data_IF_189440810434
#
_entry.id   IF_189440810434
#
_cell.length_a   1.000
_cell.length_b   1.000
_cell.length_c   1.000
_cell.angle_alpha   90.00
_cell.angle_beta   90.00
_cell.angle_gamma   90.00
#
_symmetry.space_group_name_H-M   'P 1'
#
loop_
_entity.id
_entity.type
_entity.pdbx_description
1 polymer ?
#
# COMPACT_ATOMS: atom_id res chain seq x y z
N UNK A 1 44.10 -16.71 -26.79
CA UNK A 1 43.03 -16.61 -25.93
C UNK A 1 43.95 -17.50 -24.69
N UNK A 2 44.08 -17.03 -23.61
CA UNK A 2 44.53 -18.55 -22.84
C UNK A 2 43.71 -19.36 -22.29
N UNK A 3 43.74 -20.68 -21.68
CA UNK A 3 42.69 -21.03 -21.12
C UNK A 3 42.34 -21.47 -20.48
N UNK A 4 42.82 -20.67 -19.60
CA UNK A 4 42.09 -20.13 -18.04
C UNK A 4 40.95 -19.20 -17.95
N UNK A 5 41.01 -17.97 -18.86
CA UNK A 5 40.02 -17.05 -18.99
C UNK A 5 38.77 -17.96 -20.01
N UNK A 6 39.16 -19.17 -21.08
CA UNK A 6 37.95 -19.67 -21.30
C UNK A 6 37.07 -20.32 -20.20
N UNK A 7 37.88 -21.03 -19.32
CA UNK A 7 37.25 -21.67 -17.96
C UNK A 7 37.01 -20.79 -17.36
N UNK A 8 37.30 -19.54 -16.69
CA UNK A 8 36.60 -18.90 -16.02
C UNK A 8 35.29 -17.95 -16.70
N UNK A 9 35.43 -17.80 -18.36
CA UNK A 9 33.93 -17.41 -18.65
C UNK A 9 32.96 -18.51 -19.00
N UNK A 10 33.26 -19.34 -18.66
CA UNK A 10 32.43 -20.54 -19.31
C UNK A 10 32.08 -21.08 -17.72
N UNK A 11 32.08 -20.89 -16.33
CA UNK A 11 31.84 -20.76 -15.60
C UNK A 11 31.03 -19.54 -15.01
N UNK A 12 31.45 -18.44 -15.56
CA UNK A 12 30.49 -17.39 -15.00
C UNK A 12 29.44 -17.10 -16.00
N UNK A 13 29.16 -17.91 -17.03
CA UNK A 13 28.45 -17.27 -18.46
C UNK A 13 27.94 -19.28 -18.32
N UNK A 14 27.57 -20.43 -17.77
CA UNK A 14 26.83 -21.32 -18.51
C UNK A 14 25.88 -21.04 -19.31
N UNK A 15 26.78 -21.33 -20.62
CA UNK A 15 25.51 -21.44 -21.84
C UNK A 15 26.35 -20.31 -23.14
N UNK A 16 27.00 -19.82 -22.48
CA UNK A 16 28.12 -19.04 -23.64
C UNK A 16 28.99 -20.05 -24.61
N UNK A 17 28.40 -21.33 -25.29
CA UNK A 17 29.14 -21.44 -26.17
C UNK A 17 28.61 -21.08 -27.62
N UNK A 18 29.47 -20.54 -27.84
CA UNK A 18 29.34 -20.03 -29.51
C UNK A 18 29.19 -21.13 -30.63
N UNK A 19 28.72 -21.59 -31.19
CA UNK A 19 28.51 -21.88 -32.82
C UNK A 19 26.93 -22.44 -33.04
N UNK A 20 26.15 -21.37 -34.04
CA UNK A 20 25.64 -21.87 -35.21
C UNK A 20 23.94 -22.69 -34.81
N UNK A 21 22.99 -22.14 -35.39
CA UNK A 21 22.36 -22.83 -36.54
C UNK A 21 20.89 -23.53 -35.95
N UNK A 22 20.11 -23.10 -36.40
CA UNK A 22 18.50 -23.71 -36.53
C UNK A 22 17.19 -23.28 -35.13
N UNK A 23 16.51 -22.25 -36.22
CA UNK A 23 15.13 -22.78 -35.72
C UNK A 23 14.23 -23.71 -36.32
N UNK A 24 13.20 -24.28 -36.19
CA UNK A 24 12.31 -23.75 -34.69
C UNK A 24 11.73 -25.02 -34.03
N UNK A 25 10.68 -24.61 -33.08
CA UNK A 25 9.54 -25.37 -32.48
C UNK A 25 9.51 -26.29 -31.78
N UNK A 26 8.30 -26.48 -31.04
CA UNK A 26 7.58 -27.22 -30.34
C UNK A 26 7.97 -27.70 -28.95
N UNK A 27 6.95 -27.34 -27.96
CA UNK A 27 6.23 -28.69 -27.07
C UNK A 27 6.48 -28.92 -25.80
N UNK A 28 5.83 -28.37 -25.03
CA UNK A 28 5.33 -28.74 -23.46
C UNK A 28 5.12 -29.98 -23.76
N UNK A 29 5.28 -31.47 -23.20
CA UNK A 29 4.54 -31.55 -21.64
C UNK A 29 5.50 -32.26 -20.53
N UNK A 30 5.08 -31.65 -19.30
CA UNK A 30 4.77 -32.66 -17.66
C UNK A 30 5.70 -33.77 -17.65
N UNK A 31 5.90 -34.13 -16.17
CA UNK A 31 5.37 -35.69 -15.77
C UNK A 31 6.48 -35.36 -13.80
N UNK A 32 5.78 -36.19 -13.35
CA UNK A 32 5.69 -36.21 -11.93
C UNK A 32 6.86 -37.09 -10.95
N UNK A 33 7.62 -36.96 -9.72
CA UNK A 33 8.20 -37.31 -9.16
C UNK A 33 8.79 -37.30 -7.57
N UNK A 34 7.84 -37.57 -7.18
CA UNK A 34 8.58 -37.97 -5.61
C UNK A 34 9.22 -39.44 -5.13
N UNK A 35 9.99 -38.98 -4.77
CA UNK A 35 9.71 -40.29 -3.36
C UNK A 35 10.38 -39.73 -2.08
N UNK A 36 9.46 -39.83 -1.47
CA UNK A 36 9.75 -40.42 0.20
C UNK A 36 10.92 -41.41 0.79
N UNK A 37 11.53 -41.45 2.20
CA UNK A 37 12.35 -42.35 2.24
C UNK A 37 13.43 -41.77 2.91
N UNK A 38 13.78 -42.61 4.53
CA UNK A 38 13.69 -42.82 5.65
C UNK A 38 14.52 -42.44 6.66
N UNK A 39 14.32 -42.25 7.80
CA UNK A 39 15.37 -42.87 8.77
C UNK A 39 15.02 -42.69 10.18
N UNK A 40 14.72 -43.08 10.49
CA UNK A 40 15.27 -43.81 12.44
C UNK A 40 16.02 -44.13 13.22
N UNK A 41 16.77 -44.51 14.15
CA UNK A 41 16.22 -44.73 15.34
C UNK A 41 16.69 -44.04 16.18
N UNK A 42 16.51 -43.66 17.48
CA UNK A 42 16.39 -43.64 18.89
C UNK A 42 17.57 -43.52 19.78
N UNK A 43 17.45 -42.98 20.77
CA UNK A 43 18.05 -43.26 21.93
C UNK A 43 17.02 -42.30 23.27
N UNK A 44 17.25 -43.45 24.07
CA UNK A 44 16.49 -43.47 24.98
C UNK A 44 17.43 -42.86 26.19
N UNK A 45 17.21 -42.04 27.19
CA UNK A 45 17.55 -41.89 28.60
C UNK A 45 17.35 -40.44 29.30
N UNK A 46 16.10 -40.81 30.28
CA UNK A 46 16.26 -39.51 31.15
C UNK A 46 17.13 -39.74 32.67
N UNK A 47 17.42 -38.49 33.53
CA UNK A 47 17.11 -39.22 34.73
C UNK A 47 16.60 -37.38 35.06
N UNK A 48 15.71 -37.49 36.03
CA UNK A 48 15.59 -37.17 37.04
C UNK A 48 16.59 -36.14 37.93
N UNK A 49 15.97 -34.85 38.41
CA UNK A 49 16.67 -34.23 39.25
C UNK A 49 15.89 -33.19 39.34
N UNK A 50 15.40 -33.14 40.77
CA UNK A 50 14.47 -32.03 41.55
C UNK A 50 14.47 -30.44 41.45
N UNK A 51 13.44 -29.96 41.58
CA UNK A 51 13.60 -28.30 41.82
C UNK A 51 12.64 -28.29 42.33
N UNK A 52 12.28 -26.99 43.11
CA UNK A 52 11.49 -27.14 44.62
C UNK A 52 10.06 -25.81 43.81
N UNK A 53 9.15 -26.71 44.55
CA UNK A 53 7.70 -25.89 44.05
C UNK A 53 7.81 -24.62 44.95
N UNK A 54 8.15 -23.68 44.38
CA UNK A 54 8.57 -22.46 44.99
C UNK A 54 6.30 -21.93 44.34
N UNK A 55 5.88 -22.16 45.82
CA UNK A 55 4.73 -21.32 45.95
C UNK A 55 4.64 -19.82 45.24
N UNK A 56 4.51 -19.48 44.18
CA UNK A 56 4.59 -17.85 43.52
C UNK A 56 3.16 -17.32 43.38
N UNK A 57 2.86 -17.04 44.45
CA UNK A 57 1.38 -16.50 45.13
C UNK A 57 1.04 -14.90 44.83
N UNK A 58 0.83 -15.16 43.14
CA UNK A 58 0.51 -14.21 42.34
C UNK A 58 -0.95 -13.44 42.87
N UNK A 59 -0.41 -12.47 43.34
CA UNK A 59 -1.30 -11.14 43.41
C UNK A 59 -2.39 -10.24 42.45
N UNK A 60 -3.01 -11.38 41.35
CA UNK A 60 -3.79 -10.99 40.26
C UNK A 60 -4.63 -9.41 40.82
N UNK A 61 -4.04 -8.47 40.78
CA UNK A 61 -5.02 -7.05 40.91
C UNK A 61 -5.55 -7.12 39.51
N UNK A 62 -6.62 -7.73 39.50
CA UNK A 62 -7.75 -7.47 38.75
C UNK A 62 -7.64 -5.90 37.99
N UNK A 63 -7.43 -5.78 36.66
CA UNK A 63 -7.28 -4.38 36.24
C UNK A 63 -8.68 -3.88 36.37
N UNK A 64 -9.16 -3.50 37.54
CA UNK A 64 -10.85 -2.47 37.19
C UNK A 64 -10.78 -1.11 35.68
N UNK A 65 -12.06 -1.82 35.26
CA UNK A 65 -11.74 -1.30 33.27
C UNK A 65 -12.83 -0.01 34.01
N UNK A 66 -11.81 0.92 33.21
CA UNK A 66 -11.67 2.63 33.42
C UNK A 66 -13.52 2.50 32.60
N UNK A 67 -14.04 3.69 33.93
CA UNK A 67 -15.34 3.74 33.34
C UNK A 67 -15.35 4.78 32.35
N UNK A 68 -15.70 4.21 31.06
CA UNK A 68 -15.80 5.09 30.21
C UNK A 68 -17.02 6.11 29.92
N UNK A 69 -16.32 7.32 30.34
CA UNK A 69 -17.61 8.57 30.52
C UNK A 69 -18.07 8.95 28.78
N UNK A 70 -19.21 8.62 28.76
CA UNK A 70 -19.57 9.08 27.38
C UNK A 70 -19.83 10.53 26.89
N UNK A 71 -18.73 10.98 26.16
CA UNK A 71 -18.02 12.30 25.97
C UNK A 71 -19.31 12.15 25.04
N UNK A 72 -20.20 13.55 25.19
CA UNK A 72 -21.23 13.96 24.58
C UNK A 72 -20.93 14.39 23.15
N UNK A 73 -22.38 13.66 22.19
CA UNK A 73 -21.43 14.27 20.76
C UNK A 73 -21.15 15.16 20.18
N UNK A 74 -21.19 16.13 21.11
CA UNK A 74 -20.78 17.57 20.69
C UNK A 74 -19.02 17.80 21.07
N UNK A 75 -18.98 16.77 22.03
CA UNK A 75 -17.58 16.74 22.27
C UNK A 75 -16.66 15.69 21.37
N UNK A 76 -17.11 14.74 20.86
CA UNK A 76 -16.28 14.43 19.44
C UNK A 76 -16.17 15.19 18.43
N UNK A 77 -17.69 15.94 18.33
CA UNK A 77 -17.38 16.93 17.34
C UNK A 77 -16.31 17.81 17.33
N UNK A 78 -16.02 18.29 18.54
CA UNK A 78 -15.42 19.55 18.79
C UNK A 78 -13.84 19.08 18.54
N UNK A 79 -13.71 17.37 19.35
CA UNK A 79 -12.03 16.78 18.71
C UNK A 79 -11.92 16.38 17.82
N UNK A 80 -12.83 16.07 16.65
CA UNK A 80 -13.09 15.87 15.09
C UNK A 80 -12.54 17.04 14.67
N UNK A 81 -13.38 18.12 14.64
CA UNK A 81 -12.82 19.79 14.16
C UNK A 81 -11.38 19.94 14.08
N UNK A 82 -10.78 20.06 15.29
CA UNK A 82 -9.61 20.15 16.17
C UNK A 82 -8.54 19.22 15.59
N UNK A 83 -8.66 18.41 14.96
CA UNK A 83 -8.19 17.08 14.58
C UNK A 83 -7.72 17.57 12.82
N UNK A 84 -8.92 18.18 12.53
CA UNK A 84 -9.07 18.28 11.03
C UNK A 84 -8.28 19.60 11.11
N UNK A 85 -8.32 20.63 11.78
CA UNK A 85 -7.55 21.79 11.65
C UNK A 85 -6.14 21.58 11.96
N UNK A 86 -6.04 20.65 13.07
CA UNK A 86 -3.96 20.66 13.18
C UNK A 86 -3.90 19.46 11.77
N UNK A 87 -4.27 18.85 11.21
CA UNK A 87 -4.24 18.21 9.95
C UNK A 87 -3.97 19.15 8.79
N UNK A 88 -4.84 20.11 9.10
CA UNK A 88 -5.20 21.34 7.84
C UNK A 88 -3.86 22.11 8.17
N UNK A 89 -3.35 22.71 9.29
CA UNK A 89 -1.84 23.15 9.81
C UNK A 89 -1.06 22.43 9.61
N UNK A 90 -0.55 21.51 9.73
CA UNK A 90 0.17 20.52 9.07
C UNK A 90 0.14 20.43 8.01
N UNK A 91 -0.61 20.25 6.48
CA UNK A 91 -0.94 19.91 5.14
C UNK A 91 -0.28 21.58 4.55
N UNK A 92 -0.76 22.59 5.13
CA UNK A 92 -0.08 23.52 4.75
C UNK A 92 0.74 24.20 4.94
N UNK A 93 1.63 23.50 6.51
CA UNK A 93 2.90 23.91 6.79
C UNK A 93 3.82 23.02 5.48
N UNK A 94 3.28 21.91 5.09
CA UNK A 94 4.42 21.30 3.69
C UNK A 94 4.21 21.60 2.79
N UNK A 95 2.91 22.28 2.32
CA UNK A 95 2.91 22.73 1.53
C UNK A 95 3.42 24.22 1.09
N UNK A 96 3.96 25.20 2.06
CA UNK A 96 4.32 26.17 2.32
C UNK A 96 5.79 26.36 2.51
N UNK A 97 6.26 25.10 2.61
CA UNK A 97 7.85 24.93 3.05
C UNK A 97 8.26 25.12 1.67
N UNK A 98 8.83 26.34 1.22
CA UNK A 98 9.79 26.27 -0.17
C UNK A 98 10.62 25.13 0.07
N UNK A 99 11.07 24.59 -1.52
CA UNK A 99 12.23 24.13 -1.54
C UNK A 99 13.57 24.54 -1.00
N UNK A 100 13.83 23.88 -0.05
CA UNK A 100 15.38 23.93 0.79
C UNK A 100 15.56 23.43 -0.21
N UNK A 101 17.13 24.29 -0.92
CA UNK A 101 17.75 23.91 -1.64
C UNK A 101 18.91 22.44 -0.93
N UNK A 102 18.89 21.43 -1.42
CA UNK A 102 19.93 20.24 -0.78
C UNK A 102 20.73 20.59 0.00
N UNK A 103 21.15 20.27 0.91
CA UNK A 103 22.23 20.72 1.58
C UNK A 103 23.38 20.24 0.83
N UNK A 104 24.45 21.16 0.99
CA UNK A 104 25.92 20.68 0.35
C UNK A 104 26.33 19.48 0.96
N UNK A 105 26.80 18.59 -0.22
CA UNK A 105 27.18 17.66 0.63
C UNK A 105 28.66 17.70 1.45
N UNK A 106 28.81 17.60 2.74
CA UNK A 106 30.15 18.09 2.97
C UNK A 106 31.08 16.98 3.74
N UNK A 107 30.95 15.26 2.92
CA UNK A 107 32.05 14.77 2.71
C UNK A 107 32.53 15.13 1.49
N UNK A 108 32.02 15.81 0.18
CA UNK A 108 32.39 15.94 -1.26
C UNK A 108 33.23 17.37 -0.99
N UNK A 109 32.67 18.41 0.25
CA UNK A 109 33.91 19.05 0.33
C UNK A 109 34.89 18.97 0.97
N UNK A 110 34.98 18.14 2.08
CA UNK A 110 35.80 17.51 3.01
C UNK A 110 37.03 16.32 1.79
N UNK A 111 36.57 15.91 0.97
CA UNK A 111 37.01 15.01 0.27
C UNK A 111 38.26 16.76 -1.20
N UNK A 112 37.46 17.15 -1.32
CA UNK A 112 38.11 18.74 -2.60
C UNK A 112 39.22 19.03 -1.72
N UNK A 113 38.90 19.44 -0.21
CA UNK A 113 40.22 19.98 0.52
C UNK A 113 41.69 18.82 0.39
N UNK A 114 41.27 17.62 0.64
CA UNK A 114 42.18 17.14 0.90
C UNK A 114 42.42 16.68 -0.59
N UNK A 115 42.09 16.44 -1.71
CA UNK A 115 42.58 16.52 -2.87
C UNK A 115 43.44 17.52 -3.55
N UNK A 116 43.00 18.70 -2.81
CA UNK A 116 43.46 19.71 -2.86
C UNK A 116 45.15 20.18 -2.41
N UNK A 117 45.69 19.28 -0.77
CA UNK A 117 46.85 19.19 -0.47
C UNK A 117 47.49 18.03 -1.11
N UNK A 118 48.27 18.97 -2.11
CA UNK A 118 49.73 18.61 -2.70
C UNK A 118 50.67 17.04 -1.76
N UNK A 119 50.36 17.30 -0.66
CA UNK A 119 50.75 15.82 0.08
C UNK A 119 50.44 14.50 0.25
N UNK A 120 48.36 14.47 -0.52
CA UNK A 120 47.87 13.59 -0.53
C UNK A 120 48.95 12.32 -1.32
N UNK A 121 48.60 11.23 -0.90
CA UNK A 121 48.98 9.90 -1.15
C UNK A 121 48.00 9.35 -2.18
N UNK A 122 48.60 8.79 -3.25
CA UNK A 122 48.12 7.32 -4.54
C UNK A 122 46.87 6.98 -3.84
N UNK A 123 47.12 6.11 -3.11
CA UNK A 123 46.64 5.64 -2.36
C UNK A 123 45.09 5.99 -1.53
N UNK A 124 45.01 7.17 -1.13
CA UNK A 124 44.01 8.48 -0.69
C UNK A 124 43.65 8.92 -1.54
N UNK A 125 43.92 9.32 -2.82
CA UNK A 125 43.15 9.66 -4.17
C UNK A 125 42.40 8.62 -4.61
N UNK A 126 42.87 7.44 -4.94
CA UNK A 126 41.97 6.09 -5.24
C UNK A 126 41.11 6.32 -4.13
N UNK A 127 41.00 6.44 -3.18
CA UNK A 127 40.30 6.01 -1.90
C UNK A 127 38.86 6.86 -2.08
N UNK A 128 39.61 8.35 -2.33
CA UNK A 128 38.29 9.36 -2.97
C UNK A 128 37.98 9.07 -3.79
N UNK A 129 38.32 8.72 -4.83
CA UNK A 129 37.99 8.41 -6.09
C UNK A 129 36.59 7.74 -5.84
N UNK A 130 36.99 6.38 -5.58
CA UNK A 130 36.20 5.51 -5.30
C UNK A 130 35.06 5.64 -4.44
N UNK A 131 34.94 6.06 -3.47
CA UNK A 131 33.71 6.82 -2.68
C UNK A 131 32.85 7.54 -3.32
N UNK A 132 33.69 8.44 -4.46
CA UNK A 132 32.94 9.47 -5.10
C UNK A 132 32.29 8.29 -6.28
N UNK A 133 32.91 7.46 -6.61
CA UNK A 133 32.04 6.84 -7.84
C UNK A 133 30.98 5.84 -6.70
N UNK A 134 31.18 5.52 -5.59
CA UNK A 134 30.32 4.79 -4.94
C UNK A 134 28.94 5.88 -4.49
N UNK A 135 29.06 6.86 -3.89
CA UNK A 135 27.68 7.83 -3.94
C UNK A 135 27.40 8.07 -5.28
N UNK A 136 27.67 8.69 -5.98
CA UNK A 136 27.38 8.95 -7.48
C UNK A 136 26.44 7.64 -7.80
N UNK A 137 26.86 6.12 -7.82
CA UNK A 137 26.22 4.82 -8.22
C UNK A 137 25.05 4.94 -7.23
N UNK A 138 25.06 5.35 -5.61
CA UNK A 138 24.15 5.31 -4.93
C UNK A 138 22.71 6.28 -5.60
N UNK A 139 23.20 7.54 -6.20
CA UNK A 139 22.44 8.49 -6.51
C UNK A 139 21.55 8.30 -7.66
N UNK A 140 22.65 7.53 -8.91
CA UNK A 140 22.06 7.18 -9.74
C UNK A 140 20.86 6.04 -9.03
N UNK A 141 20.82 5.29 -8.58
CA UNK A 141 19.96 3.82 -8.06
C UNK A 141 18.96 4.36 -7.64
N UNK A 142 19.06 5.54 -6.63
CA UNK A 142 18.12 6.32 -6.37
C UNK A 142 17.17 7.30 -7.13
N UNK A 143 17.66 7.62 -7.99
CA UNK A 143 16.98 7.72 -9.40
C UNK A 143 16.19 7.07 -10.33
N UNK A 144 16.79 5.84 -10.56
CA UNK A 144 16.35 4.98 -11.50
C UNK A 144 15.29 4.45 -10.59
N UNK A 145 15.41 4.12 -9.48
CA UNK A 145 14.11 3.43 -8.56
C UNK A 145 12.93 4.54 -8.57
N UNK A 146 13.11 5.78 -8.48
CA UNK A 146 12.06 6.99 -8.82
C UNK A 146 11.51 7.00 -9.93
N UNK A 147 12.56 6.75 -11.02
CA UNK A 147 11.51 6.77 -12.46
C UNK A 147 11.20 5.18 -12.47
N UNK A 148 11.22 4.50 -12.04
CA UNK A 148 10.59 3.27 -12.12
C UNK A 148 9.35 3.23 -11.11
N UNK A 149 9.11 3.95 -10.54
CA UNK A 149 8.14 3.95 -9.53
C UNK A 149 6.99 4.93 -10.47
N UNK A 150 7.59 5.93 -11.21
CA UNK A 150 7.02 6.73 -12.23
C UNK A 150 6.14 6.15 -13.41
N UNK A 151 7.30 4.97 -13.70
CA UNK A 151 6.38 4.28 -14.75
C UNK A 151 5.37 3.18 -14.43
N UNK A 152 5.71 2.75 -13.40
CA UNK A 152 4.69 1.57 -12.52
C UNK A 152 3.43 2.72 -12.24
N UNK A 153 3.37 4.00 -11.68
CA UNK A 153 1.83 4.73 -11.46
C UNK A 153 1.20 4.94 -12.72
N UNK A 154 2.45 5.45 -13.66
CA UNK A 154 2.06 5.60 -15.03
C UNK A 154 0.82 4.71 -15.77
N UNK A 155 1.55 3.72 -15.82
CA UNK A 155 0.87 2.22 -16.18
C UNK A 155 0.10 1.72 -15.45
N UNK A 156 -0.24 1.74 -14.20
CA UNK A 156 -1.30 1.03 -13.22
C UNK A 156 -2.36 2.43 -13.68
N UNK A 157 -1.89 3.97 -13.68
CA UNK A 157 -2.97 4.62 -14.75
C UNK A 157 -3.95 4.52 -15.54
N UNK A 158 -2.91 4.09 -16.40
CA UNK A 158 -3.64 3.90 -17.95
C UNK A 158 -4.08 2.52 -18.20
N UNK A 159 -3.61 1.19 -17.09
CA UNK A 159 -4.40 0.20 -17.88
C UNK A 159 -5.71 0.09 -17.00
N UNK A 160 -6.32 1.19 -16.53
CA UNK A 160 -7.40 1.76 -15.88
C UNK A 160 -8.26 2.46 -16.90
N UNK A 161 -7.98 2.86 -18.26
CA UNK A 161 -8.58 2.98 -19.17
C UNK A 161 -9.79 2.43 -20.17
N UNK A 162 -9.27 0.80 -20.08
CA UNK A 162 -10.31 0.27 -20.40
C UNK A 162 -11.49 -0.20 -19.99
N UNK A 163 -11.46 -0.25 -18.44
CA UNK A 163 -12.42 -0.11 -17.66
C UNK A 163 -13.01 0.87 -17.19
N UNK A 164 -12.64 2.12 -17.31
CA UNK A 164 -13.44 3.41 -17.41
C UNK A 164 -12.85 5.10 -17.98
N UNK A 165 -13.43 4.52 -19.26
CA UNK A 165 -13.14 6.05 -20.28
C UNK A 165 -13.49 7.36 -19.94
N UNK A 166 -13.81 7.10 -19.20
CA UNK A 166 -13.64 9.01 -18.12
C UNK A 166 -12.23 9.61 -18.02
N UNK A 167 -11.46 8.49 -17.46
CA UNK A 167 -10.23 8.60 -17.09
C UNK A 167 -9.20 8.92 -18.11
N UNK A 168 -9.37 8.63 -19.47
CA UNK A 168 -8.44 9.44 -20.36
C UNK A 168 -8.92 10.08 -20.89
N UNK A 169 -10.31 10.90 -20.20
CA UNK A 169 -9.89 12.47 -20.73
C UNK A 169 -9.55 13.13 -19.79
N UNK A 170 -9.11 12.87 -18.20
CA UNK A 170 -8.56 13.37 -17.87
C UNK A 170 -6.58 13.01 -17.86
N UNK A 171 -6.21 12.21 -18.68
CA UNK A 171 -4.83 11.82 -18.68
C UNK A 171 -4.34 13.10 -18.73
N UNK A 172 -4.12 14.02 -19.89
CA UNK A 172 -3.37 15.05 -19.88
C UNK A 172 -3.12 16.22 -18.64
N UNK A 173 -4.42 16.59 -18.20
CA UNK A 173 -4.77 17.37 -17.09
C UNK A 173 -3.87 16.79 -16.19
N UNK A 174 -3.80 15.35 -15.55
CA UNK A 174 -3.50 14.43 -14.63
C UNK A 174 -2.04 14.81 -14.93
N UNK A 175 -1.57 14.74 -15.97
CA UNK A 175 -0.01 14.34 -16.47
C UNK A 175 0.50 16.01 -16.24
N UNK A 176 0.21 16.87 -16.54
CA UNK A 176 0.32 18.56 -16.00
C UNK A 176 -0.15 18.99 -14.66
N UNK A 177 -0.36 18.13 -13.98
CA UNK A 177 -0.97 18.59 -12.40
C UNK A 177 0.08 17.59 -11.78
N UNK A 178 0.51 16.62 -11.99
CA UNK A 178 1.80 15.61 -11.57
C UNK A 178 2.76 16.60 -11.91
N UNK A 179 2.94 16.93 -13.19
CA UNK A 179 4.34 17.60 -13.49
C UNK A 179 4.84 18.94 -12.63
N UNK A 180 3.39 19.54 -12.55
CA UNK A 180 3.58 20.72 -11.67
C UNK A 180 4.00 20.82 -10.16
N UNK A 181 3.11 19.52 -9.50
CA UNK A 181 3.38 18.88 -8.35
C UNK A 181 5.27 18.64 -8.14
N UNK A 182 5.34 17.89 -8.96
CA UNK A 182 7.16 17.81 -8.78
C UNK A 182 7.39 18.84 -9.42
N UNK A 183 7.48 19.98 -9.80
CA UNK A 183 7.96 21.25 -10.10
C UNK A 183 8.39 21.89 -8.31
N UNK A 184 7.11 21.54 -7.65
CA UNK A 184 7.34 21.88 -6.30
C UNK A 184 7.92 20.86 -5.43
N UNK A 185 8.66 20.23 -5.79
CA UNK A 185 8.93 19.08 -4.99
C UNK A 185 8.44 17.92 -4.04
N UNK A 186 6.99 17.55 -4.66
CA UNK A 186 6.15 16.73 -4.36
C UNK A 186 5.81 15.31 -5.57
N UNK A 187 5.90 14.46 -5.06
CA UNK A 187 5.49 13.30 -5.72
C UNK A 187 4.09 13.05 -5.01
N UNK A 188 3.35 13.23 -6.21
CA UNK A 188 1.97 12.26 -5.78
C UNK A 188 1.37 11.80 -6.85
N UNK A 189 0.27 10.73 -6.40
CA UNK A 189 0.08 9.53 -6.93
C UNK A 189 -0.83 10.26 -8.63
N UNK A 190 -0.94 9.84 -9.58
CA UNK A 190 -1.58 10.59 -11.01
C UNK A 190 -3.48 9.63 -10.32
N UNK A 191 -3.56 8.95 -9.56
CA UNK A 191 -4.74 8.12 -9.11
C UNK A 191 -5.01 9.60 -7.71
N UNK A 192 -3.93 9.53 -7.26
CA UNK A 192 -4.45 10.80 -6.49
C UNK A 192 -5.05 12.35 -6.95
N UNK A 193 -4.23 12.35 -7.93
CA UNK A 193 -4.76 13.80 -8.53
C UNK A 193 -6.07 13.64 -9.44
N UNK A 194 -6.28 12.43 -10.17
CA UNK A 194 -7.50 12.14 -11.04
C UNK A 194 -8.65 12.32 -10.22
N UNK A 195 -8.25 11.45 -8.54
CA UNK A 195 -9.62 11.58 -7.86
C UNK A 195 -9.92 13.09 -7.21
N UNK A 196 -9.44 13.73 -7.19
CA UNK A 196 -9.10 15.33 -6.92
C UNK A 196 -9.67 16.10 -8.15
N UNK A 197 -9.65 15.63 -8.92
CA UNK A 197 -9.84 16.52 -10.25
C UNK A 197 -11.26 16.05 -10.42
N UNK A 198 -11.86 14.70 -10.35
CA UNK A 198 -13.09 14.02 -10.50
C UNK A 198 -13.85 15.14 -9.72
N UNK A 199 -13.38 14.41 -8.03
CA UNK A 199 -14.00 15.76 -7.02
C UNK A 199 -14.14 17.12 -7.21
N UNK A 200 -13.60 17.66 -7.73
CA UNK A 200 -13.59 19.22 -8.05
C UNK A 200 -14.89 19.38 -9.54
N UNK A 201 -14.82 18.90 -10.46
CA UNK A 201 -15.48 18.88 -11.63
C UNK A 201 -16.91 18.64 -11.10
N UNK A 202 -17.07 17.44 -10.02
CA UNK A 202 -18.51 17.21 -9.33
C UNK A 202 -18.91 18.32 -8.37
N UNK A 203 -18.30 19.24 -7.64
CA UNK A 203 -18.20 19.84 -6.74
C UNK A 203 -18.72 21.41 -7.44
N UNK A 204 -18.12 21.70 -8.82
CA UNK A 204 -18.12 22.33 -9.61
C UNK A 204 -19.72 22.35 -10.50
N UNK A 205 -20.57 21.30 -10.04
CA UNK A 205 -21.21 20.83 -10.80
C UNK A 205 -21.65 20.69 -12.52
N UNK A 206 -20.15 20.52 -12.82
CA UNK A 206 -19.79 20.54 -13.95
C UNK A 206 -19.85 18.52 -14.77
N UNK A 207 -20.13 17.92 -13.88
CA UNK A 207 -20.49 16.41 -13.39
C UNK A 207 -21.71 16.43 -12.56
N UNK A 208 -23.04 16.38 -13.12
CA UNK A 208 -24.03 15.81 -12.24
C UNK A 208 -23.90 14.61 -11.63
N UNK A 209 -23.85 14.38 -10.31
CA UNK A 209 -23.53 13.35 -9.93
C UNK A 209 -24.46 12.49 -10.29
N UNK A 210 -23.52 11.19 -11.61
CA UNK A 210 -25.08 9.93 -11.45
C UNK A 210 -25.81 9.88 -10.22
N UNK A 211 -26.02 9.98 -9.79
CA UNK A 211 -26.77 9.31 -8.27
C UNK A 211 -27.45 8.10 -8.73
N UNK A 212 -26.58 7.14 -8.29
CA UNK A 212 -26.85 5.55 -8.23
C UNK A 212 -28.38 5.18 -8.35
N UNK A 213 -28.43 4.94 -9.94
CA UNK A 213 -29.98 4.73 -10.14
C UNK A 213 -29.75 3.47 -9.23
N UNK A 214 -31.15 3.18 -8.09
CA UNK A 214 -31.38 2.64 -6.94
C UNK A 214 -31.80 1.66 -8.30
N UNK A 215 -30.88 0.73 -8.33
CA UNK A 215 -31.28 -0.76 -9.15
C UNK A 215 -32.28 -1.37 -8.55
N UNK A 216 -33.24 -1.28 -9.35
CA UNK A 216 -34.56 -2.12 -8.89
C UNK A 216 -33.91 -3.81 -8.62
N UNK A 217 -34.09 -3.69 -7.64
CA UNK A 217 -34.07 -5.08 -6.93
C UNK A 217 -34.39 -6.04 -7.80
N UNK A 218 -32.99 -6.88 -8.02
CA UNK A 218 -33.20 -7.87 -9.39
C UNK A 218 -34.06 -8.70 -9.05
N UNK A 219 -35.25 -9.05 -9.21
CA UNK A 219 -36.31 -10.01 -9.50
C UNK A 219 -35.93 -11.27 -9.68
N UNK A 220 -35.05 -11.11 -8.28
CA UNK A 220 -34.74 -13.10 -8.00
C UNK A 220 -36.13 -13.53 -7.98
N UNK A 221 -36.74 -14.55 -8.34
CA UNK A 221 -37.52 -15.46 -8.42
C UNK A 221 -37.77 -15.80 -7.16
N UNK A 222 -38.27 -15.54 -5.79
CA UNK A 222 -38.76 -16.26 -4.83
C UNK A 222 -39.63 -16.94 -4.88
N UNK A 223 -39.12 -18.12 -5.76
CA UNK A 223 -40.12 -19.43 -5.72
C UNK A 223 -41.12 -19.06 -4.68
N UNK A 224 -42.47 -19.77 -5.98
CA UNK A 224 -43.67 -19.62 -5.12
C UNK A 224 -43.47 -20.79 -4.30
N UNK A 225 -43.74 -20.14 -2.71
CA UNK A 225 -43.78 -20.70 -1.52
C UNK A 225 -44.68 -21.60 -1.84
N UNK A 226 -44.76 -22.94 -1.39
CA UNK A 226 -45.66 -23.87 -1.07
C UNK A 226 -47.05 -23.10 -0.55
N UNK A 227 -48.56 -23.29 -0.92
CA UNK A 227 -49.55 -23.03 -0.45
C UNK A 227 -49.77 -22.81 0.94
N UNK A 228 -49.47 -22.45 1.65
CA UNK A 228 -49.99 -22.82 3.17
C UNK A 228 -51.15 -21.42 3.54
N UNK A 229 -52.31 -21.99 3.42
CA UNK A 229 -53.04 -20.88 3.45
C UNK A 229 -53.14 -20.34 4.73
N UNK A 230 -52.47 -18.74 4.92
CA UNK A 230 -52.48 -18.36 6.37
C UNK A 230 -53.63 -17.72 6.33
N UNK A 231 -54.72 -17.92 7.66
CA UNK A 231 -55.59 -17.89 8.20
C UNK A 231 -55.38 -16.35 8.96
N UNK A 232 -54.78 -15.58 8.04
CA UNK A 232 -54.74 -14.47 8.96
C UNK A 232 -55.20 -13.39 7.81
N UNK A 233 -56.38 -12.64 8.02
CA UNK A 233 -56.61 -11.25 7.09
C UNK A 233 -55.69 -10.50 6.70
N UNK A 234 -55.61 -9.66 5.61
CA UNK A 234 -54.76 -9.33 4.85
C UNK A 234 -55.28 -8.05 5.60
N UNK A 235 -55.19 -7.11 6.92
CA UNK A 235 -55.52 -6.09 7.01
C UNK A 235 -54.05 -4.89 6.56
N UNK A 236 -55.36 -4.02 6.07
CA UNK A 236 -54.32 -2.89 6.04
C UNK A 236 -53.51 -2.41 6.90
N UNK A 237 -52.15 -2.46 6.32
CA UNK A 237 -50.91 -2.27 7.17
C UNK A 237 -51.12 -0.93 8.34
N UNK A 238 -51.31 -1.04 9.55
CA UNK A 238 -51.59 -0.42 10.49
C UNK A 238 -49.78 0.90 10.89
N UNK A 239 -49.92 1.69 10.58
CA UNK A 239 -49.15 2.58 10.92
C UNK A 239 -48.56 3.13 11.92
N UNK A 240 -47.23 3.15 12.42
CA UNK A 240 -46.99 2.91 13.71
C UNK A 240 -47.46 3.52 14.81
N UNK A 241 -47.85 5.18 14.16
CA UNK A 241 -48.68 5.89 15.03
C UNK A 241 -50.29 5.00 15.67
N UNK A 242 -50.96 4.41 14.76
CA UNK A 242 -52.05 3.30 15.05
C UNK A 242 -51.53 2.57 16.24
N UNK A 243 -50.78 1.91 15.76
CA UNK A 243 -49.99 0.55 16.70
C UNK A 243 -49.39 1.66 17.94
N UNK A 244 -49.13 2.38 18.29
CA UNK A 244 -49.07 3.40 19.28
C UNK A 244 -49.94 3.57 20.28
N UNK A 245 -51.13 3.76 19.65
CA UNK A 245 -52.48 4.29 20.33
C UNK A 245 -52.52 2.81 20.81
N UNK A 246 -52.93 2.18 20.02
CA UNK A 246 -53.40 0.34 20.52
C UNK A 246 -52.86 0.00 21.72
N UNK A 247 -51.64 0.53 21.75
CA UNK A 247 -50.39 0.01 22.92
C UNK A 247 -50.95 0.96 24.47
N UNK A 248 -51.51 2.10 23.92
CA UNK A 248 -51.71 3.00 25.18
C UNK A 248 -53.21 2.81 25.43
N UNK A 249 -54.19 2.20 24.20
CA UNK A 249 -55.53 1.80 24.93
C UNK A 249 -55.89 0.60 26.20
N UNK A 250 -54.97 -0.14 26.07
CA UNK A 250 -54.74 -1.13 27.50
C UNK A 250 -53.71 -0.65 28.43
N UNK A 251 -54.04 0.61 28.82
CA UNK A 251 -52.84 1.13 29.93
C UNK A 251 -54.67 2.29 30.44
N UNK A 252 -54.66 1.42 31.51
CA UNK A 252 -55.50 2.50 32.50
C UNK A 252 -54.57 3.37 33.05
N UNK A 253 -54.21 4.45 33.35
CA UNK A 253 -53.44 5.40 33.94
C UNK A 253 -54.46 5.93 35.18
#
# INVERSE_FOLDING_TARGET
MSALLRRLLGLLFPGVDDSGGGDPGADDPGSAGDPATGGDPAASSDPTGGAEDDDFDFDFVEPTPATRRSSSDADRIAALEAEVERRGRLADASRTASPVAPPPDRDFEREEERLRNPDTTELERWQIQSNRTMRQSQQAAAHALFQAQDLNDRTAFESKFTSDPHRARYRDRVEQAVQSERAQGRNVSREAVYYHMLGKDIADGKLKPKAKAKAPAADVPRGKSPAVRSNVPNGRGQTDHQKRAARLEGVNI
#
